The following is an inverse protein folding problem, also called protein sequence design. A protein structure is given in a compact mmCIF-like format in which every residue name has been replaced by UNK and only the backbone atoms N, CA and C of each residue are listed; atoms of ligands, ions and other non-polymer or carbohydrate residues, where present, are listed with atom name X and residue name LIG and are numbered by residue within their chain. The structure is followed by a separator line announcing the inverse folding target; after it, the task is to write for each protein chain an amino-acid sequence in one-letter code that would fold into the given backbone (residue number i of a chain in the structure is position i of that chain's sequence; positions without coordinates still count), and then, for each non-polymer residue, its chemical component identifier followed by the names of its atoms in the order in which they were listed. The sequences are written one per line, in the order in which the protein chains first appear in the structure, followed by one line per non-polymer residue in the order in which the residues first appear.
data_IF_556825452150
#
_entry.id   IF_556825452150
#
_cell.length_a   1.000
_cell.length_b   1.000
_cell.length_c   1.000
_cell.angle_alpha   90.00
_cell.angle_beta   90.00
_cell.angle_gamma   90.00
#
_symmetry.space_group_name_H-M   'P 1'
#
loop_
_entity.id
_entity.type
_entity.pdbx_description
1 polymer ?
#
# COMPACT_ATOMS: atom_id res chain seq x y z
N UNK A 1 -37.96 -71.58 -1.29
CA UNK A 1 -37.40 -70.68 -2.30
C UNK A 1 -37.90 -69.25 -2.34
N UNK A 2 -36.86 -68.35 -1.47
CA UNK A 2 -37.77 -66.70 -1.55
C UNK A 2 -36.06 -66.12 -1.71
N UNK A 3 -36.30 -65.54 -3.22
CA UNK A 3 -34.86 -64.46 -3.15
C UNK A 3 -35.06 -63.32 -3.02
N UNK A 4 -34.21 -62.48 -2.21
CA UNK A 4 -34.29 -61.77 -1.54
C UNK A 4 -33.04 -60.56 -2.31
N UNK A 5 -34.45 -59.43 -3.17
CA UNK A 5 -33.61 -58.68 -4.34
C UNK A 5 -33.04 -57.40 -3.38
N UNK A 6 -32.14 -57.04 -3.21
CA UNK A 6 -31.48 -56.10 -1.97
C UNK A 6 -30.92 -54.83 -3.50
N UNK A 7 -31.71 -53.50 -2.70
CA UNK A 7 -31.79 -52.13 -3.52
C UNK A 7 -30.78 -52.02 -3.07
N UNK A 8 -29.08 -51.39 -4.03
CA UNK A 8 -28.56 -51.03 -3.57
C UNK A 8 -28.32 -49.61 -3.61
N UNK A 9 -28.70 -48.38 -3.25
CA UNK A 9 -28.83 -47.25 -2.77
C UNK A 9 -26.97 -46.27 -3.15
N UNK A 10 -27.26 -46.13 -4.27
CA UNK A 10 -25.40 -45.26 -4.50
C UNK A 10 -26.27 -43.69 -3.92
N UNK A 11 -25.63 -43.55 -2.88
CA UNK A 11 -25.71 -41.99 -2.84
C UNK A 11 -24.99 -41.38 -3.37
N UNK A 12 -24.97 -40.44 -4.45
CA UNK A 12 -24.34 -39.30 -4.90
C UNK A 12 -24.12 -38.10 -4.21
N UNK A 13 -23.28 -37.80 -3.45
CA UNK A 13 -22.83 -36.79 -2.64
C UNK A 13 -22.27 -36.16 -3.04
N UNK A 14 -23.16 -34.85 -3.70
CA UNK A 14 -23.08 -33.71 -4.36
C UNK A 14 -22.08 -32.59 -3.44
N UNK A 15 -20.53 -32.98 -3.81
CA UNK A 15 -19.57 -31.86 -2.97
C UNK A 15 -19.47 -30.21 -3.76
N UNK A 16 -20.19 -29.66 -2.67
CA UNK A 16 -20.28 -28.29 -2.56
C UNK A 16 -18.66 -27.60 -2.59
N UNK A 17 -18.16 -27.34 -4.04
CA UNK A 17 -17.02 -26.28 -4.10
C UNK A 17 -17.60 -25.07 -4.14
N UNK A 18 -17.14 -24.56 -2.40
CA UNK A 18 -17.23 -23.33 -1.78
C UNK A 18 -15.65 -22.46 -2.57
N UNK A 19 -16.09 -21.84 -3.71
CA UNK A 19 -15.23 -20.75 -4.65
C UNK A 19 -14.79 -20.06 -3.47
N UNK A 20 -13.97 -19.91 -2.28
CA UNK A 20 -13.16 -18.84 -1.88
C UNK A 20 -13.08 -17.56 -2.74
N UNK A 21 -13.62 -16.88 -3.43
CA UNK A 21 -13.11 -15.47 -4.26
C UNK A 21 -12.43 -14.73 -3.28
N UNK A 22 -11.16 -14.59 -3.63
CA UNK A 22 -10.34 -13.49 -2.95
C UNK A 22 -10.67 -12.13 -3.21
N UNK A 23 -11.74 -11.76 -2.32
CA UNK A 23 -12.55 -10.46 -2.55
C UNK A 23 -11.64 -9.29 -2.74
N UNK A 24 -11.91 -8.44 -3.43
CA UNK A 24 -11.26 -7.18 -3.77
C UNK A 24 -11.68 -6.39 -2.62
N UNK A 25 -11.06 -5.55 -2.13
CA UNK A 25 -10.73 -4.84 -0.93
C UNK A 25 -11.91 -3.72 -1.58
N UNK A 26 -13.61 -3.65 -1.02
CA UNK A 26 -14.60 -2.52 -1.33
C UNK A 26 -13.98 -1.37 -1.60
N UNK A 27 -14.28 -0.61 -2.62
CA UNK A 27 -14.23 0.95 -3.30
C UNK A 27 -13.86 1.70 -1.84
N UNK A 28 -14.71 1.86 -1.16
CA UNK A 28 -15.05 2.98 -0.48
C UNK A 28 -14.59 2.68 1.02
N UNK A 29 -14.23 1.56 1.43
CA UNK A 29 -12.73 1.15 2.15
C UNK A 29 -11.68 1.02 1.53
N UNK A 30 -11.25 1.06 0.56
CA UNK A 30 -9.93 0.88 0.08
C UNK A 30 -9.55 2.72 0.19
N UNK A 31 -10.58 3.52 -0.79
CA UNK A 31 -10.41 5.00 -0.46
C UNK A 31 -10.64 5.46 1.17
N UNK A 32 -11.17 5.17 2.16
CA UNK A 32 -10.83 5.62 3.46
C UNK A 32 -9.84 4.82 4.08
N UNK A 33 -9.56 3.96 3.97
CA UNK A 33 -7.59 3.33 4.19
C UNK A 33 -6.99 3.88 3.46
N UNK A 34 -6.28 4.12 2.19
CA UNK A 34 -5.49 4.81 1.63
C UNK A 34 -5.26 6.93 2.23
N UNK A 35 -6.71 6.99 2.51
CA UNK A 35 -6.36 8.49 3.27
C UNK A 35 -6.34 8.10 4.65
N UNK A 36 -6.42 7.78 5.47
CA UNK A 36 -5.62 7.74 6.62
C UNK A 36 -4.44 6.98 6.48
N UNK A 37 -3.96 5.93 5.96
CA UNK A 37 -2.57 6.23 5.76
C UNK A 37 -1.51 7.22 4.52
N UNK A 38 -2.44 7.94 4.10
CA UNK A 38 -1.29 9.27 3.32
C UNK A 38 -1.58 10.05 4.76
N UNK A 39 -2.41 10.50 5.45
CA UNK A 39 -2.29 11.07 6.98
C UNK A 39 -1.47 10.94 8.05
N UNK A 40 -1.22 9.39 8.37
CA UNK A 40 -0.17 9.13 9.13
C UNK A 40 1.26 9.12 8.66
N UNK A 41 1.47 9.10 7.02
CA UNK A 41 2.66 9.04 6.53
C UNK A 41 3.25 10.48 6.34
N UNK A 42 2.28 11.63 6.44
CA UNK A 42 2.44 12.73 6.92
C UNK A 42 2.91 13.12 7.86
N UNK A 43 2.26 12.72 9.01
CA UNK A 43 2.72 13.20 10.30
C UNK A 43 3.58 12.10 10.59
N UNK A 44 3.90 10.63 10.01
CA UNK A 44 5.35 9.94 10.34
C UNK A 44 6.78 10.86 9.89
N UNK A 45 6.26 11.00 8.50
CA UNK A 45 7.52 12.17 7.84
C UNK A 45 8.09 13.51 9.22
N UNK A 46 6.86 14.05 9.48
CA UNK A 46 7.38 15.09 9.95
C UNK A 46 7.83 14.81 11.62
N UNK A 47 7.64 13.57 11.98
CA UNK A 47 8.26 13.14 13.43
C UNK A 47 9.64 12.45 13.08
N UNK A 48 10.00 12.03 11.59
CA UNK A 48 11.17 11.46 11.40
C UNK A 48 12.02 12.24 10.99
N UNK A 49 12.01 13.33 10.68
CA UNK A 49 12.94 14.83 10.13
C UNK A 49 13.22 15.55 11.51
N UNK A 50 12.42 15.31 12.69
CA UNK A 50 12.68 15.62 13.62
C UNK A 50 13.62 14.82 14.75
N UNK A 51 13.74 13.50 14.58
CA UNK A 51 14.64 12.55 14.62
C UNK A 51 15.82 12.20 14.29
N UNK A 52 15.86 12.60 12.90
CA UNK A 52 17.44 12.98 11.98
C UNK A 52 17.73 14.08 12.78
N UNK A 53 17.16 14.99 12.69
CA UNK A 53 18.29 16.36 13.23
C UNK A 53 18.44 16.02 14.90
N UNK A 54 17.99 14.96 15.33
CA UNK A 54 18.71 14.80 17.11
C UNK A 54 19.61 13.63 16.96
N UNK A 55 19.98 12.77 15.93
CA UNK A 55 20.62 11.87 15.55
C UNK A 55 20.00 10.42 15.98
N UNK A 56 18.63 10.46 16.45
CA UNK A 56 18.21 9.16 16.89
C UNK A 56 17.50 8.18 15.81
N UNK A 57 18.65 7.90 15.50
CA UNK A 57 18.60 7.08 14.18
C UNK A 57 17.69 5.74 14.57
N UNK A 58 17.95 5.17 16.06
CA UNK A 58 16.87 4.15 16.24
C UNK A 58 15.91 3.91 15.94
N UNK A 59 14.60 5.31 16.58
CA UNK A 59 14.30 5.67 16.53
C UNK A 59 13.55 6.19 14.98
N UNK A 60 13.99 6.86 14.27
CA UNK A 60 14.05 7.31 12.61
C UNK A 60 13.56 6.19 11.81
N UNK A 61 14.63 4.71 12.41
CA UNK A 61 14.12 3.52 11.61
C UNK A 61 13.27 2.91 11.70
N UNK A 62 12.63 2.97 12.62
CA UNK A 62 11.07 2.37 13.23
C UNK A 62 10.28 3.03 12.30
N UNK A 63 10.14 4.50 12.48
CA UNK A 63 9.32 5.17 11.15
C UNK A 63 9.19 4.82 10.02
N UNK A 64 10.62 4.74 9.82
CA UNK A 64 11.19 4.83 8.19
C UNK A 64 10.69 2.85 7.55
N UNK A 65 10.68 2.22 8.66
CA UNK A 65 10.20 0.95 8.52
C UNK A 65 8.45 1.03 7.82
N UNK A 66 7.49 1.81 8.52
CA UNK A 66 6.42 2.12 8.53
C UNK A 66 5.76 2.75 6.72
N UNK A 67 6.77 3.14 6.33
CA UNK A 67 7.03 3.76 4.61
C UNK A 67 7.58 2.55 3.81
N UNK A 68 8.44 1.89 4.07
CA UNK A 68 8.41 0.43 3.21
C UNK A 68 7.51 -0.13 3.08
N UNK A 69 7.15 -0.73 4.67
CA UNK A 69 5.66 -1.88 4.25
C UNK A 69 4.93 -0.85 3.57
N UNK A 70 4.39 0.37 3.66
CA UNK A 70 3.29 0.84 3.16
C UNK A 70 3.28 1.28 1.32
N UNK A 71 4.74 1.18 1.14
CA UNK A 71 4.73 1.40 -0.36
C UNK A 71 4.62 -0.21 -0.78
N UNK A 72 4.69 -1.02 -0.07
CA UNK A 72 4.25 -2.53 -0.78
C UNK A 72 3.25 -2.93 -0.75
N UNK A 73 2.30 -2.27 0.18
CA UNK A 73 0.48 -2.37 -0.37
C UNK A 73 -0.39 -1.42 -0.75
N UNK A 74 0.47 0.09 -0.76
CA UNK A 74 -0.09 1.17 -1.34
C UNK A 74 -1.02 0.66 -2.71
N UNK A 75 -0.65 0.50 -3.87
CA UNK A 75 -1.21 -0.16 -4.76
C UNK A 75 -2.46 -0.94 -5.11
N UNK A 76 -2.76 -1.59 -3.87
CA UNK A 76 -3.76 -2.17 -3.10
C UNK A 76 -5.34 -1.26 -3.40
N UNK A 77 -4.97 0.06 -2.50
CA UNK A 77 -5.72 1.04 -2.19
C UNK A 77 -6.17 1.62 -3.37
N UNK A 78 -5.81 1.36 -4.63
CA UNK A 78 -6.69 2.79 -5.98
C UNK A 78 -7.34 0.95 -6.58
N UNK A 79 -8.05 0.73 -6.32
CA UNK A 79 -8.88 0.15 -7.29
C UNK A 79 -9.93 0.74 -8.63
N UNK A 80 -10.35 -0.01 -9.09
CA UNK A 80 -11.02 0.93 -10.47
C UNK A 80 -12.11 1.26 -9.26
N UNK A 81 -12.96 2.34 -10.17
CA UNK A 81 -13.77 3.70 -9.69
C UNK A 81 -13.73 4.21 -8.15
N UNK A 82 -12.58 4.25 -8.04
CA UNK A 82 -11.76 5.27 -6.58
C UNK A 82 -11.56 6.68 -6.94
N UNK A 83 -11.47 6.67 -7.97
CA UNK A 83 -10.76 8.01 -8.44
C UNK A 83 -11.41 9.18 -7.58
N UNK A 84 -11.25 10.79 -7.53
CA UNK A 84 -12.02 11.51 -7.02
C UNK A 84 -13.39 11.93 -7.58
N UNK A 85 -13.85 12.50 -6.41
CA UNK A 85 -15.60 12.08 -6.58
C UNK A 85 -16.03 13.74 -5.44
N UNK A 86 -17.17 14.46 -5.74
CA UNK A 86 -17.60 15.25 -5.08
C UNK A 86 -18.39 14.62 -3.45
N UNK A 87 -18.37 13.09 -3.73
CA UNK A 87 -18.84 12.52 -2.72
C UNK A 87 -18.21 11.59 -1.73
N UNK A 88 -16.48 11.03 -2.48
CA UNK A 88 -16.37 10.02 -1.76
C UNK A 88 -14.91 10.45 -0.91
N UNK A 89 -14.66 11.94 -1.03
CA UNK A 89 -13.40 12.22 -0.18
C UNK A 89 -11.70 11.85 -0.70
N UNK A 90 -11.88 11.35 -2.15
CA UNK A 90 -10.55 10.80 -2.87
C UNK A 90 -10.01 11.96 -3.58
N UNK A 91 -8.98 12.07 -3.41
CA UNK A 91 -8.12 13.28 -4.52
C UNK A 91 -7.66 12.80 -5.18
N UNK A 92 -7.69 11.31 -5.55
CA UNK A 92 -7.18 10.70 -7.02
C UNK A 92 -7.37 10.79 -8.12
N UNK A 93 -6.49 11.29 -9.08
CA UNK A 93 -6.27 11.70 -10.13
C UNK A 93 -6.88 10.47 -11.03
N UNK A 94 -7.80 10.71 -12.17
CA UNK A 94 -8.02 9.43 -12.94
C UNK A 94 -6.58 8.78 -13.78
N UNK A 95 -5.61 9.70 -14.28
CA UNK A 95 -4.16 9.51 -14.21
C UNK A 95 -3.83 8.78 -13.78
N UNK A 96 -3.88 7.69 -12.59
CA UNK A 96 -3.69 6.49 -12.03
C UNK A 96 -3.89 5.99 -12.34
N UNK A 97 -5.40 5.76 -13.54
CA UNK A 97 -5.38 4.18 -14.07
C UNK A 97 -5.68 4.46 -16.02
N UNK A 98 -5.09 5.84 -16.07
CA UNK A 98 -5.13 5.96 -17.89
C UNK A 98 -3.56 5.77 -17.88
N UNK A 99 -2.59 6.11 -16.99
CA UNK A 99 -1.16 5.70 -16.91
C UNK A 99 -0.35 5.27 -15.93
N UNK A 100 -1.35 4.35 -15.96
CA UNK A 100 -0.58 2.84 -15.21
C UNK A 100 0.76 3.17 -14.57
N UNK A 101 1.15 2.62 -16.11
CA UNK A 101 2.89 2.93 -16.13
C UNK A 101 3.63 3.50 -15.56
N UNK A 102 3.08 5.00 -15.67
CA UNK A 102 3.73 5.70 -14.36
C UNK A 102 3.77 5.82 -12.98
N UNK A 103 2.22 5.06 -12.67
CA UNK A 103 2.02 5.45 -11.60
C UNK A 103 2.90 4.08 -10.99
N UNK A 104 2.80 2.97 -11.60
CA UNK A 104 3.57 1.91 -10.80
C UNK A 104 5.76 2.28 -10.71
N UNK A 105 5.32 3.17 -11.49
CA UNK A 105 6.99 3.61 -11.31
C UNK A 105 7.04 4.71 -10.31
N UNK A 106 6.04 5.69 -9.93
CA UNK A 106 5.92 6.89 -9.06
C UNK A 106 5.94 5.92 -7.61
N UNK A 107 5.09 4.50 -7.39
CA UNK A 107 5.25 3.83 -6.63
C UNK A 107 6.57 2.91 -5.78
N UNK A 108 7.48 2.59 -7.22
CA UNK A 108 8.55 2.04 -7.54
C UNK A 108 9.59 2.94 -6.75
N UNK A 109 9.74 4.03 -6.87
CA UNK A 109 10.34 5.31 -6.49
C UNK A 109 10.47 5.30 -5.17
N UNK A 110 8.98 5.64 -4.43
CA UNK A 110 8.78 5.98 -3.35
C UNK A 110 9.43 4.75 -2.28
N UNK A 111 9.00 3.53 -2.77
CA UNK A 111 9.63 2.12 -2.36
C UNK A 111 11.67 2.33 -1.97
N UNK A 112 11.96 2.52 -3.27
CA UNK A 112 13.58 2.53 -3.36
C UNK A 112 14.15 3.53 -2.47
N UNK A 113 13.63 5.13 -2.49
CA UNK A 113 13.64 6.06 -1.46
C UNK A 113 13.62 6.10 -0.14
N UNK A 114 12.82 4.93 0.40
CA UNK A 114 12.59 4.78 1.66
C UNK A 114 13.38 4.01 2.29
N UNK A 115 13.76 2.82 1.42
CA UNK A 115 14.89 1.41 1.39
C UNK A 115 16.10 2.29 1.58
N UNK A 116 16.24 3.20 0.90
CA UNK A 116 17.59 4.11 0.84
C UNK A 116 17.85 4.63 2.14
N UNK A 117 17.08 5.42 2.53
CA UNK A 117 17.07 6.55 3.89
C UNK A 117 17.13 5.58 5.19
N UNK A 118 16.68 4.20 5.06
CA UNK A 118 16.49 3.41 6.13
C UNK A 118 17.87 2.32 6.26
N UNK A 119 18.89 2.16 4.82
CA UNK A 119 20.60 1.43 4.95
C UNK A 119 20.77 2.84 5.44
N UNK A 120 21.00 4.12 4.94
CA UNK A 120 21.59 5.14 5.34
C UNK A 120 21.47 5.79 7.17
N UNK A 121 20.41 5.48 7.42
CA UNK A 121 19.88 5.61 8.84
C UNK A 121 20.67 4.46 9.78
N UNK A 122 20.83 3.38 9.22
CA UNK A 122 21.35 1.96 9.76
C UNK A 122 23.09 2.61 9.69
N UNK A 123 23.59 3.00 8.82
CA UNK A 123 25.04 3.73 8.67
C UNK A 123 25.76 4.47 9.42
N UNK A 124 24.52 5.47 10.23
CA UNK A 124 24.47 6.49 10.96
C UNK A 124 25.58 7.52 10.52
N UNK A 125 25.50 7.57 9.01
CA UNK A 125 26.64 8.34 8.19
C UNK A 125 25.31 10.40 7.81
N UNK A 126 25.54 10.73 8.18
CA UNK A 126 24.70 12.40 8.60
C UNK A 126 24.21 12.68 6.84
N UNK A 127 25.41 13.10 6.46
CA UNK A 127 25.39 13.59 5.06
C UNK A 127 24.72 12.26 4.10
N UNK A 128 24.52 11.40 3.73
CA UNK A 128 24.15 10.21 3.45
C UNK A 128 22.61 10.09 4.56
N UNK A 129 22.42 10.60 4.98
CA UNK A 129 20.77 10.42 5.80
C UNK A 129 20.23 11.96 5.30
N UNK A 130 20.71 12.80 5.03
CA UNK A 130 20.45 14.54 4.52
C UNK A 130 19.80 13.76 3.00
N UNK A 131 20.92 13.00 2.44
CA UNK A 131 20.59 13.37 0.90
C UNK A 131 19.78 12.64 0.72
N UNK A 132 19.62 11.11 1.27
CA UNK A 132 18.71 10.16 1.16
C UNK A 132 16.87 10.35 1.56
N UNK A 133 16.59 11.16 2.76
CA UNK A 133 15.74 11.77 3.39
C UNK A 133 15.07 12.54 2.56
N UNK A 134 16.27 13.73 1.77
CA UNK A 134 15.74 14.75 0.94
C UNK A 134 15.05 13.99 -0.24
N UNK A 135 15.94 12.96 -0.53
CA UNK A 135 15.40 12.28 -2.22
C UNK A 135 13.72 11.59 -1.66
N UNK A 136 14.07 11.09 -0.94
CA UNK A 136 12.43 10.12 -0.25
C UNK A 136 11.43 11.27 -0.14
N UNK A 137 11.36 11.96 0.29
CA UNK A 137 10.66 13.09 0.73
C UNK A 137 10.18 13.86 -0.65
N UNK A 138 11.32 14.12 -1.23
CA UNK A 138 11.08 14.55 -3.16
C UNK A 138 9.81 13.56 -3.92
N UNK A 139 10.13 12.40 -3.23
CA UNK A 139 8.51 11.33 -3.97
C UNK A 139 7.39 11.04 -4.21
N UNK A 140 7.13 11.78 -2.52
CA UNK A 140 5.80 12.52 -2.42
C UNK A 140 5.14 13.58 -3.19
N UNK A 141 6.31 14.42 -3.25
CA UNK A 141 5.33 15.74 -4.20
C UNK A 141 5.33 15.66 -5.65
N UNK A 142 6.69 14.49 -6.13
CA UNK A 142 6.67 13.85 -7.60
C UNK A 142 5.35 13.08 -8.43
N UNK A 143 4.76 12.16 -6.87
CA UNK A 143 3.50 11.50 -7.16
C UNK A 143 2.69 12.36 -7.51
N UNK A 144 2.28 13.10 -6.25
CA UNK A 144 1.22 14.00 -5.75
C UNK A 144 1.10 15.01 -7.28
N UNK A 145 2.06 15.96 -7.46
CA UNK A 145 2.08 16.82 -8.82
C UNK A 145 1.23 15.84 -9.97
N UNK A 146 1.03 14.49 -10.14
CA UNK A 146 1.02 13.87 -11.20
C UNK A 146 -0.85 13.21 -10.91
N UNK A 147 -0.64 13.01 -9.77
CA UNK A 147 -1.50 11.69 -9.53
C UNK A 147 -2.83 12.46 -8.31
N UNK A 148 -2.43 13.52 -8.10
CA UNK A 148 -3.85 13.81 -7.03
C UNK A 148 -3.79 15.38 -7.57
N UNK A 149 -5.28 15.34 -7.95
CA UNK A 149 -6.17 16.76 -7.71
C UNK A 149 -5.90 17.83 -7.53
#
# INVERSE_FOLDING_TARGET
MDRCFGILVVGLTTGLLASTSIGSVPVEEAIQKRIAMFKSSGENIKKLNKLIRVGDTAKAIKLVNFHVTWSEDMSLLFPIGSEASTSNGSDASSDIWDNQTGFKNALKQYNLTSKSLRESLRSADAESINETFKSFVGTCKSCHKQFQN
#
